data_IF_683721539194
#
_entry.id   IF_683721539194
#
_cell.length_a   1.000
_cell.length_b   1.000
_cell.length_c   1.000
_cell.angle_alpha   90.00
_cell.angle_beta   90.00
_cell.angle_gamma   90.00
#
_symmetry.space_group_name_H-M   'P 1'
#
loop_
_entity.id
_entity.type
_entity.pdbx_description
1 polymer ?
2 polymer ?
3 non-polymer ?
4 non-polymer ?
5 non-polymer ?
6 water ?
#
# COMPACT_ATOMS: atom_id res chain seq x y z
N UNK A 1 14.11 10.22 -13.23
CA UNK A 1 14.16 9.81 -11.77
C UNK A 1 13.23 8.63 -11.48
N UNK A 2 13.42 7.99 -10.33
CA UNK A 2 12.60 6.84 -9.94
C UNK A 2 12.19 6.96 -8.50
N UNK A 3 11.10 6.31 -8.13
CA UNK A 3 10.66 6.29 -6.73
C UNK A 3 9.95 4.99 -6.48
N UNK A 4 10.42 4.25 -5.48
CA UNK A 4 9.78 2.99 -5.09
C UNK A 4 8.70 3.29 -4.05
N UNK A 5 7.46 2.94 -4.40
CA UNK A 5 6.32 3.21 -3.54
C UNK A 5 5.71 1.94 -3.04
N UNK A 6 5.43 1.85 -1.73
CA UNK A 6 4.74 0.68 -1.18
C UNK A 6 3.32 1.15 -0.83
N UNK A 7 2.31 0.57 -1.47
CA UNK A 7 0.92 0.96 -1.20
C UNK A 7 0.24 -0.17 -0.42
N UNK A 8 -0.09 0.14 0.84
CA UNK A 8 -0.70 -0.82 1.76
C UNK A 8 -1.90 -0.19 2.45
N UNK A 9 -2.59 -0.99 3.24
CA UNK A 9 -3.83 -0.54 3.86
C UNK A 9 -4.65 -1.80 4.07
N UNK A 10 -5.75 -1.71 4.81
CA UNK A 10 -6.56 -2.92 5.08
C UNK A 10 -7.13 -3.47 3.80
N UNK A 11 -7.51 -4.76 3.79
CA UNK A 11 -8.23 -5.25 2.63
C UNK A 11 -9.45 -4.38 2.39
N UNK A 12 -9.86 -4.33 1.14
CA UNK A 12 -11.04 -3.60 0.64
C UNK A 12 -10.89 -2.07 0.67
N UNK A 13 -9.69 -1.57 0.92
CA UNK A 13 -9.52 -0.10 1.03
C UNK A 13 -9.60 0.58 -0.32
N UNK A 14 -9.29 -0.16 -1.37
CA UNK A 14 -9.30 0.34 -2.73
C UNK A 14 -7.93 0.46 -3.42
N UNK A 15 -6.90 -0.22 -2.89
CA UNK A 15 -5.56 -0.13 -3.42
C UNK A 15 -5.40 -0.58 -4.87
N UNK A 16 -5.84 -1.79 -5.18
CA UNK A 16 -5.70 -2.28 -6.53
C UNK A 16 -6.48 -1.43 -7.51
N UNK A 17 -7.66 -0.98 -7.06
CA UNK A 17 -8.46 -0.10 -7.90
C UNK A 17 -7.67 1.14 -8.24
N UNK A 18 -7.03 1.73 -7.23
CA UNK A 18 -6.20 2.92 -7.45
C UNK A 18 -5.02 2.64 -8.39
N UNK A 19 -4.36 1.49 -8.19
CA UNK A 19 -3.20 1.15 -9.02
C UNK A 19 -3.57 1.15 -10.50
N UNK A 20 -4.70 0.51 -10.85
CA UNK A 20 -5.03 0.38 -12.27
C UNK A 20 -5.72 1.63 -12.80
N UNK A 21 -6.33 2.42 -11.92
CA UNK A 21 -6.81 3.71 -12.36
C UNK A 21 -5.62 4.57 -12.76
N UNK A 22 -4.54 4.54 -11.98
CA UNK A 22 -3.34 5.29 -12.35
C UNK A 22 -2.67 4.73 -13.61
N UNK A 23 -2.50 3.41 -13.66
CA UNK A 23 -1.71 2.79 -14.72
C UNK A 23 -2.47 2.77 -16.03
N UNK A 24 -3.76 2.42 -15.96
CA UNK A 24 -4.59 2.25 -17.18
C UNK A 24 -5.70 3.28 -17.38
N UNK A 25 -5.94 4.14 -16.40
CA UNK A 25 -6.92 5.21 -16.54
C UNK A 25 -8.36 4.80 -16.38
N UNK A 26 -8.60 3.57 -15.92
CA UNK A 26 -9.97 3.09 -15.77
C UNK A 26 -10.16 2.33 -14.47
N UNK A 27 -11.42 2.17 -14.10
CA UNK A 27 -11.79 1.29 -13.00
C UNK A 27 -11.96 -0.10 -13.57
N UNK A 28 -11.16 -1.05 -13.08
CA UNK A 28 -11.29 -2.45 -13.52
C UNK A 28 -11.79 -3.29 -12.36
N UNK A 29 -12.38 -4.45 -12.62
CA UNK A 29 -12.74 -5.34 -11.50
C UNK A 29 -11.50 -5.85 -10.77
N UNK A 30 -11.67 -6.24 -9.50
CA UNK A 30 -10.58 -6.80 -8.72
C UNK A 30 -11.10 -7.93 -7.89
N UNK A 31 -10.14 -8.70 -7.33
CA UNK A 31 -10.45 -9.67 -6.31
C UNK A 31 -9.49 -9.33 -5.19
N UNK A 32 -9.78 -9.77 -3.98
CA UNK A 32 -8.84 -9.51 -2.90
C UNK A 32 -7.47 -10.05 -3.32
N UNK A 33 -6.44 -9.22 -3.21
CA UNK A 33 -5.09 -9.51 -3.69
C UNK A 33 -4.32 -10.42 -2.75
N UNK A 34 -4.02 -11.63 -3.21
CA UNK A 34 -3.27 -12.59 -2.41
C UNK A 34 -1.87 -12.52 -2.98
N UNK A 35 -1.00 -11.76 -2.33
CA UNK A 35 0.31 -11.45 -2.89
C UNK A 35 0.35 -9.95 -3.19
N UNK A 36 0.65 -9.59 -4.44
CA UNK A 36 0.80 -8.19 -4.82
C UNK A 36 0.49 -7.96 -6.27
N UNK A 37 0.40 -6.67 -6.65
CA UNK A 37 0.44 -6.26 -8.04
C UNK A 37 1.50 -5.20 -8.06
N UNK A 38 2.26 -5.10 -9.14
CA UNK A 38 3.23 -4.02 -9.22
C UNK A 38 3.18 -3.41 -10.61
N UNK A 39 3.07 -2.07 -10.67
CA UNK A 39 3.10 -1.38 -11.95
C UNK A 39 3.92 -0.11 -11.82
N UNK A 40 4.54 0.28 -12.93
CA UNK A 40 5.29 1.53 -12.93
C UNK A 40 4.41 2.57 -13.59
N UNK A 41 4.28 3.70 -12.92
CA UNK A 41 3.48 4.82 -13.40
C UNK A 41 4.44 5.98 -13.70
N UNK A 42 4.43 6.46 -14.95
CA UNK A 42 5.28 7.58 -15.32
C UNK A 42 4.51 8.89 -15.11
N UNK A 43 5.07 9.76 -14.28
CA UNK A 43 4.41 11.02 -13.94
C UNK A 43 5.44 12.07 -13.57
N UNK A 44 5.36 13.24 -14.20
CA UNK A 44 6.28 14.35 -13.92
C UNK A 44 7.74 13.90 -14.07
N UNK A 45 7.98 13.07 -15.07
CA UNK A 45 9.33 12.59 -15.34
C UNK A 45 9.89 11.68 -14.25
N UNK A 46 9.00 11.14 -13.43
CA UNK A 46 9.43 10.21 -12.41
C UNK A 46 8.79 8.87 -12.71
N UNK A 47 9.58 7.80 -12.67
CA UNK A 47 9.00 6.46 -12.82
C UNK A 47 8.69 5.98 -11.40
N UNK A 48 7.41 5.96 -11.05
CA UNK A 48 6.97 5.47 -9.73
C UNK A 48 6.69 4.00 -9.84
N UNK A 49 7.49 3.14 -9.20
CA UNK A 49 7.17 1.74 -9.19
C UNK A 49 6.31 1.53 -7.96
N UNK A 50 5.05 1.22 -8.20
CA UNK A 50 4.09 1.12 -7.13
C UNK A 50 3.76 -0.34 -6.82
N UNK A 51 4.07 -0.75 -5.59
CA UNK A 51 3.79 -2.08 -5.10
C UNK A 51 2.47 -2.08 -4.36
N UNK A 52 1.46 -2.68 -4.98
CA UNK A 52 0.13 -2.78 -4.39
C UNK A 52 0.11 -4.11 -3.63
N UNK A 53 0.14 -4.06 -2.30
CA UNK A 53 0.28 -5.28 -1.50
C UNK A 53 -1.02 -5.63 -0.79
N UNK A 54 -1.42 -6.91 -0.86
CA UNK A 54 -2.70 -7.33 -0.29
C UNK A 54 -2.80 -7.08 1.20
N UNK A 55 -3.98 -6.66 1.64
CA UNK A 55 -4.21 -6.31 3.02
C UNK A 55 -5.10 -7.23 3.84
N UNK A 56 -5.51 -8.39 3.31
CA UNK A 56 -6.25 -9.34 4.15
C UNK A 56 -5.39 -9.65 5.38
N UNK A 57 -6.02 -9.78 6.55
CA UNK A 57 -5.26 -9.95 7.78
C UNK A 57 -4.28 -11.13 7.70
N UNK A 58 -4.71 -12.20 7.05
CA UNK A 58 -3.90 -13.45 6.94
C UNK A 58 -2.54 -13.20 6.29
N UNK A 59 -2.46 -12.20 5.41
CA UNK A 59 -1.20 -11.90 4.75
C UNK A 59 -0.53 -10.61 5.18
N UNK A 60 -1.05 -9.92 6.20
CA UNK A 60 -0.35 -8.72 6.63
C UNK A 60 1.06 -8.98 7.15
N UNK A 61 1.35 -10.15 7.71
CA UNK A 61 2.73 -10.42 8.12
C UNK A 61 3.70 -10.31 6.95
N UNK A 62 3.21 -10.40 5.72
CA UNK A 62 4.12 -10.31 4.58
C UNK A 62 4.51 -8.88 4.24
N UNK A 63 3.82 -7.88 4.81
CA UNK A 63 4.13 -6.52 4.42
C UNK A 63 5.62 -6.22 4.61
N UNK A 64 6.18 -6.78 5.68
CA UNK A 64 7.58 -6.53 6.01
C UNK A 64 8.59 -6.89 4.93
N UNK A 65 8.24 -7.84 4.06
CA UNK A 65 9.13 -8.24 2.99
C UNK A 65 9.24 -7.17 1.91
N UNK A 66 8.34 -6.18 1.94
CA UNK A 66 8.36 -5.13 0.94
C UNK A 66 8.94 -3.80 1.42
N UNK A 67 9.29 -3.74 2.70
CA UNK A 67 9.79 -2.46 3.23
C UNK A 67 11.12 -2.01 2.66
N UNK A 68 12.02 -2.95 2.41
CA UNK A 68 13.38 -2.58 1.98
C UNK A 68 13.38 -1.68 0.74
N UNK A 69 14.07 -0.55 0.84
CA UNK A 69 14.27 0.41 -0.26
C UNK A 69 13.04 1.27 -0.54
N UNK A 70 11.98 1.09 0.21
CA UNK A 70 10.81 1.93 0.01
C UNK A 70 11.10 3.42 0.29
N UNK A 71 10.73 4.26 -0.66
CA UNK A 71 10.94 5.71 -0.57
C UNK A 71 9.67 6.45 -0.17
N UNK A 72 8.53 5.92 -0.61
CA UNK A 72 7.24 6.52 -0.25
C UNK A 72 6.23 5.44 0.10
N UNK A 73 5.44 5.68 1.12
CA UNK A 73 4.38 4.76 1.54
C UNK A 73 3.08 5.41 1.17
N UNK A 74 2.17 4.68 0.55
CA UNK A 74 0.82 5.20 0.35
C UNK A 74 -0.04 4.31 1.22
N UNK A 75 -0.65 4.89 2.25
CA UNK A 75 -1.50 4.09 3.11
C UNK A 75 -2.93 4.46 2.75
N UNK A 76 -3.66 3.50 2.20
CA UNK A 76 -5.02 3.75 1.71
C UNK A 76 -6.04 3.33 2.74
N UNK A 77 -6.96 4.24 3.07
CA UNK A 77 -8.02 3.99 4.03
C UNK A 77 -9.41 4.08 3.42
N UNK A 78 -10.27 3.13 3.74
CA UNK A 78 -11.67 3.22 3.36
C UNK A 78 -12.31 4.23 4.29
N UNK A 79 -12.59 5.44 3.76
CA UNK A 79 -13.11 6.53 4.58
C UNK A 79 -14.51 6.23 5.13
N UNK A 80 -15.18 5.24 4.56
CA UNK A 80 -16.56 4.88 4.97
C UNK A 80 -16.58 3.79 6.01
N UNK A 81 -15.41 3.21 6.29
CA UNK A 81 -15.33 2.07 7.19
C UNK A 81 -14.98 2.54 8.62
N UNK A 82 -15.99 3.04 9.31
CA UNK A 82 -15.77 3.51 10.67
C UNK A 82 -15.42 2.37 11.62
N UNK A 83 -15.95 1.20 11.36
CA UNK A 83 -15.71 0.05 12.22
C UNK A 83 -14.24 -0.38 12.24
N UNK A 84 -13.53 -0.10 11.14
CA UNK A 84 -12.15 -0.57 11.05
C UNK A 84 -11.09 0.54 11.00
N UNK A 85 -11.47 1.77 11.31
CA UNK A 85 -10.53 2.86 11.19
C UNK A 85 -9.42 2.72 12.24
N UNK A 86 -9.77 2.20 13.41
CA UNK A 86 -8.75 2.04 14.43
C UNK A 86 -7.82 0.91 14.11
N UNK A 87 -8.37 -0.13 13.50
CA UNK A 87 -7.57 -1.26 13.03
C UNK A 87 -6.57 -0.77 11.98
N UNK A 88 -7.01 0.16 11.13
CA UNK A 88 -6.09 0.75 10.14
C UNK A 88 -4.97 1.50 10.86
N UNK A 89 -5.35 2.28 11.88
CA UNK A 89 -4.34 2.99 12.67
C UNK A 89 -3.34 2.03 13.28
N UNK A 90 -3.83 0.94 13.87
CA UNK A 90 -2.92 -0.02 14.47
C UNK A 90 -1.93 -0.57 13.46
N UNK A 91 -2.39 -0.91 12.26
CA UNK A 91 -1.48 -1.43 11.25
C UNK A 91 -0.51 -0.35 10.77
N UNK A 92 -1.01 0.86 10.60
CA UNK A 92 -0.15 1.95 10.17
C UNK A 92 0.98 2.23 11.17
N UNK A 93 0.67 2.29 12.46
CA UNK A 93 1.69 2.59 13.46
C UNK A 93 2.68 1.45 13.64
N UNK A 94 2.21 0.21 13.48
CA UNK A 94 3.05 -0.99 13.58
C UNK A 94 4.09 -1.00 12.46
N UNK A 95 3.64 -0.61 11.27
CA UNK A 95 4.55 -0.50 10.13
C UNK A 95 5.53 0.66 10.30
N UNK A 96 5.08 1.81 10.79
CA UNK A 96 5.95 2.95 10.94
C UNK A 96 7.04 2.76 12.00
N UNK A 97 6.87 1.76 12.87
CA UNK A 97 7.88 1.52 13.91
C UNK A 97 9.12 0.88 13.31
N UNK A 98 9.01 0.42 12.07
CA UNK A 98 10.11 -0.34 11.45
C UNK A 98 11.27 0.50 10.95
N UNK A 99 12.50 0.10 11.32
CA UNK A 99 13.67 0.86 10.91
C UNK A 99 13.84 0.98 9.42
N UNK A 100 13.44 -0.06 8.70
CA UNK A 100 13.61 -0.03 7.26
C UNK A 100 12.82 1.06 6.58
N UNK A 101 11.81 1.59 7.27
CA UNK A 101 10.99 2.65 6.70
C UNK A 101 11.30 4.00 7.30
N UNK A 102 12.42 4.12 8.00
CA UNK A 102 12.69 5.36 8.73
C UNK A 102 12.69 6.61 7.85
N UNK A 103 13.18 6.45 6.63
CA UNK A 103 13.33 7.60 5.74
C UNK A 103 12.24 7.70 4.69
N UNK A 104 11.25 6.80 4.75
CA UNK A 104 10.14 6.83 3.80
C UNK A 104 9.18 7.97 4.13
N UNK A 105 8.66 8.61 3.10
CA UNK A 105 7.67 9.63 3.33
C UNK A 105 6.32 8.94 3.31
N UNK A 106 5.32 9.56 3.92
CA UNK A 106 3.97 8.96 4.05
C UNK A 106 2.84 9.76 3.44
N UNK A 107 2.17 9.15 2.46
CA UNK A 107 0.98 9.75 1.84
C UNK A 107 -0.19 8.90 2.22
N UNK A 108 -1.16 9.51 2.91
CA UNK A 108 -2.37 8.79 3.27
C UNK A 108 -3.47 9.17 2.30
N UNK A 109 -4.12 8.16 1.73
CA UNK A 109 -5.29 8.41 0.90
C UNK A 109 -6.57 8.10 1.69
N UNK A 110 -7.40 9.14 1.91
CA UNK A 110 -8.68 8.97 2.56
C UNK A 110 -9.61 8.70 1.41
N UNK A 111 -9.72 7.41 1.07
CA UNK A 111 -10.41 6.95 -0.14
C UNK A 111 -11.90 6.72 0.02
N UNK A 112 -12.57 6.55 -1.12
CA UNK A 112 -14.03 6.32 -1.19
C UNK A 112 -14.84 7.53 -0.73
N UNK A 113 -14.35 8.71 -1.10
CA UNK A 113 -15.02 9.97 -0.73
C UNK A 113 -16.38 10.10 -1.41
N UNK A 114 -16.63 9.30 -2.43
CA UNK A 114 -17.93 9.32 -3.10
C UNK A 114 -19.07 8.80 -2.24
N UNK A 115 -18.77 8.01 -1.22
CA UNK A 115 -19.78 7.38 -0.39
C UNK A 115 -20.45 8.39 0.52
N UNK A 116 -21.77 8.31 0.64
CA UNK A 116 -22.57 9.27 1.42
C UNK A 116 -22.00 9.61 2.78
N UNK A 117 -21.75 8.61 3.61
CA UNK A 117 -21.20 8.91 4.92
C UNK A 117 -19.72 8.56 5.02
N UNK A 118 -18.92 9.15 4.14
CA UNK A 118 -17.48 8.97 4.24
C UNK A 118 -16.92 10.02 5.16
N UNK A 119 -15.97 9.62 5.99
CA UNK A 119 -15.30 10.56 6.85
C UNK A 119 -14.41 11.43 5.97
N UNK A 120 -14.27 12.70 6.32
CA UNK A 120 -13.38 13.57 5.56
C UNK A 120 -11.94 13.42 5.98
N UNK A 121 -11.06 14.14 5.30
CA UNK A 121 -9.62 13.97 5.49
C UNK A 121 -9.21 14.41 6.87
N UNK A 122 -9.84 15.47 7.36
CA UNK A 122 -9.50 15.93 8.71
C UNK A 122 -9.89 14.92 9.76
N UNK A 123 -11.05 14.30 9.61
CA UNK A 123 -11.47 13.29 10.58
C UNK A 123 -10.54 12.07 10.55
N UNK A 124 -10.15 11.64 9.35
CA UNK A 124 -9.24 10.51 9.24
C UNK A 124 -7.89 10.88 9.87
N UNK A 125 -7.45 12.11 9.64
CA UNK A 125 -6.21 12.57 10.29
C UNK A 125 -6.29 12.38 11.80
N UNK A 126 -7.40 12.82 12.37
CA UNK A 126 -7.61 12.73 13.82
C UNK A 126 -7.66 11.28 14.27
N UNK A 127 -8.44 10.47 13.57
CA UNK A 127 -8.64 9.08 13.98
C UNK A 127 -7.35 8.26 13.88
N UNK A 128 -6.53 8.54 12.86
CA UNK A 128 -5.27 7.83 12.70
C UNK A 128 -4.17 8.40 13.58
N UNK A 129 -4.38 9.59 14.14
CA UNK A 129 -3.37 10.20 14.99
C UNK A 129 -2.14 10.63 14.19
N UNK A 130 -2.33 11.02 12.93
CA UNK A 130 -1.19 11.44 12.12
C UNK A 130 -0.39 12.61 12.72
N UNK A 131 -1.06 13.54 13.39
CA UNK A 131 -0.36 14.69 13.98
C UNK A 131 0.68 14.26 15.02
N UNK A 132 0.55 13.06 15.56
CA UNK A 132 1.53 12.56 16.54
C UNK A 132 2.78 11.92 15.94
N UNK A 133 2.82 11.73 14.62
CA UNK A 133 4.00 11.17 14.01
C UNK A 133 5.20 12.08 14.14
N UNK A 134 6.33 11.51 14.53
CA UNK A 134 7.56 12.29 14.66
C UNK A 134 8.57 11.91 13.59
N UNK A 135 9.41 12.89 13.24
CA UNK A 135 10.51 12.72 12.29
C UNK A 135 10.04 12.10 10.99
N UNK A 136 8.88 12.52 10.52
CA UNK A 136 8.30 11.93 9.33
C UNK A 136 7.57 13.00 8.52
N UNK A 137 7.91 13.11 7.23
CA UNK A 137 7.15 13.97 6.35
C UNK A 137 5.91 13.20 5.88
N UNK A 138 4.74 13.78 6.09
CA UNK A 138 3.48 13.09 5.73
C UNK A 138 2.45 14.06 5.20
N UNK A 139 1.47 13.50 4.48
CA UNK A 139 0.42 14.28 3.85
C UNK A 139 -0.79 13.38 3.72
N UNK A 140 -1.99 13.98 3.80
CA UNK A 140 -3.22 13.23 3.60
C UNK A 140 -4.00 13.90 2.50
N UNK A 141 -4.54 13.05 1.61
CA UNK A 141 -5.29 13.51 0.46
C UNK A 141 -6.60 12.71 0.38
N UNK A 142 -7.71 13.43 0.28
CA UNK A 142 -9.00 12.82 0.04
C UNK A 142 -9.04 12.30 -1.40
N UNK A 143 -9.53 11.07 -1.62
CA UNK A 143 -9.55 10.55 -2.98
C UNK A 143 -10.85 9.83 -3.28
N UNK A 144 -11.17 9.77 -4.56
CA UNK A 144 -12.23 8.91 -5.08
C UNK A 144 -11.61 8.23 -6.31
N UNK A 145 -11.39 6.92 -6.22
CA UNK A 145 -10.78 6.20 -7.34
C UNK A 145 -11.56 6.33 -8.65
N UNK A 146 -12.88 6.17 -8.59
CA UNK A 146 -13.72 6.29 -9.80
C UNK A 146 -13.48 7.57 -10.63
N UNK A 147 -13.56 8.71 -9.99
CA UNK A 147 -13.36 9.94 -10.72
C UNK A 147 -11.87 10.21 -10.90
N UNK A 148 -11.05 9.64 -10.03
CA UNK A 148 -9.63 9.89 -10.03
C UNK A 148 -9.27 11.11 -9.18
N UNK A 149 -10.28 11.75 -8.61
CA UNK A 149 -10.00 12.96 -7.82
C UNK A 149 -9.05 12.63 -6.66
N UNK A 150 -8.01 13.46 -6.52
CA UNK A 150 -7.06 13.33 -5.42
C UNK A 150 -5.86 12.46 -5.73
N UNK A 151 -5.99 11.57 -6.71
CA UNK A 151 -4.90 10.65 -7.01
C UNK A 151 -3.65 11.36 -7.50
N UNK A 152 -3.79 12.23 -8.50
CA UNK A 152 -2.61 12.91 -8.99
C UNK A 152 -2.07 13.98 -8.03
N UNK A 153 -2.95 14.51 -7.19
CA UNK A 153 -2.54 15.48 -6.18
C UNK A 153 -1.61 14.74 -5.21
N UNK A 154 -1.94 13.49 -4.94
CA UNK A 154 -1.09 12.62 -4.16
C UNK A 154 0.27 12.40 -4.82
N UNK A 155 0.27 12.08 -6.12
CA UNK A 155 1.54 11.88 -6.77
C UNK A 155 2.34 13.18 -6.82
N UNK A 156 1.63 14.31 -6.90
CA UNK A 156 2.33 15.61 -6.93
C UNK A 156 3.09 15.79 -5.63
N UNK A 157 2.48 15.42 -4.51
CA UNK A 157 3.15 15.62 -3.23
C UNK A 157 4.39 14.73 -3.18
N UNK A 158 4.24 13.47 -3.57
CA UNK A 158 5.36 12.54 -3.58
C UNK A 158 6.48 13.08 -4.45
N UNK A 159 6.11 13.60 -5.62
CA UNK A 159 7.07 14.15 -6.56
C UNK A 159 7.88 15.29 -5.93
N UNK A 160 7.20 16.23 -5.28
CA UNK A 160 7.87 17.34 -4.61
C UNK A 160 8.78 16.85 -3.47
N UNK A 161 8.34 15.82 -2.75
CA UNK A 161 9.21 15.26 -1.73
C UNK A 161 10.51 14.74 -2.34
N UNK A 162 10.42 14.01 -3.46
CA UNK A 162 11.60 13.41 -4.04
C UNK A 162 12.53 14.51 -4.55
N UNK A 163 11.94 15.51 -5.18
CA UNK A 163 12.72 16.59 -5.78
C UNK A 163 13.54 17.34 -4.75
N UNK A 164 12.97 17.55 -3.57
CA UNK A 164 13.66 18.28 -2.50
C UNK A 164 14.53 17.33 -1.68
N UNK A 165 15.05 16.30 -2.36
CA UNK A 165 15.92 15.28 -1.78
C UNK A 165 15.17 14.28 -0.91
N UNK B 3 0.28 -19.68 8.82
CA UNK B 3 0.54 -19.93 7.36
C UNK B 3 2.01 -19.78 7.00
N UNK B 4 2.67 -18.76 7.55
CA UNK B 4 4.05 -18.46 7.17
C UNK B 4 5.01 -18.69 8.32
N UNK B 5 4.79 -19.76 9.08
CA UNK B 5 5.64 -20.03 10.26
C UNK B 5 6.97 -20.67 9.90
N UNK B 6 7.03 -21.27 8.72
CA UNK B 6 8.23 -21.97 8.29
C UNK B 6 9.25 -20.90 7.91
N UNK B 7 10.28 -20.75 8.75
CA UNK B 7 11.32 -19.73 8.55
C UNK B 7 12.06 -19.87 7.24
N UNK B 8 12.32 -21.11 6.84
CA UNK B 8 13.02 -21.32 5.58
C UNK B 8 12.17 -20.90 4.38
N UNK B 9 10.89 -21.24 4.38
CA UNK B 9 10.04 -20.80 3.28
C UNK B 9 9.94 -19.27 3.29
N UNK B 10 9.97 -18.68 4.48
CA UNK B 10 9.92 -17.22 4.58
C UNK B 10 11.15 -16.58 3.95
N UNK B 11 12.31 -17.21 4.19
CA UNK B 11 13.55 -16.69 3.59
C UNK B 11 13.50 -16.73 2.07
N UNK B 12 12.89 -17.79 1.53
CA UNK B 12 12.80 -17.93 0.09
C UNK B 12 11.88 -16.79 -0.41
N UNK B 13 10.74 -16.62 0.25
CA UNK B 13 9.80 -15.59 -0.16
C UNK B 13 10.44 -14.22 -0.08
N UNK B 14 11.15 -13.95 1.02
CA UNK B 14 11.80 -12.64 1.17
C UNK B 14 12.80 -12.38 0.06
N UNK B 15 13.63 -13.37 -0.29
CA UNK B 15 14.61 -13.09 -1.33
C UNK B 15 13.97 -12.91 -2.69
N UNK B 16 12.87 -13.60 -2.94
CA UNK B 16 12.23 -13.45 -4.24
C UNK B 16 11.58 -12.09 -4.34
N UNK B 17 10.96 -11.65 -3.23
CA UNK B 17 10.27 -10.35 -3.25
C UNK B 17 11.22 -9.16 -3.33
N UNK B 18 12.48 -9.37 -2.95
CA UNK B 18 13.47 -8.29 -2.93
C UNK B 18 14.41 -8.34 -4.14
N UNK B 19 14.13 -9.26 -5.04
CA UNK B 19 14.94 -9.47 -6.23
C UNK B 19 14.62 -8.49 -7.33
N UNK B 20 15.62 -8.20 -8.16
CA UNK B 20 15.39 -7.37 -9.33
C UNK B 20 14.95 -8.19 -10.54
N UNK B 21 15.00 -9.52 -10.42
CA UNK B 21 14.70 -10.38 -11.57
C UNK B 21 13.20 -10.55 -11.67
N UNK B 22 12.61 -10.21 -12.80
CA UNK B 22 11.16 -10.36 -12.95
C UNK B 22 10.66 -11.78 -12.70
N UNK B 23 11.43 -12.81 -13.04
CA UNK B 23 10.93 -14.17 -12.79
C UNK B 23 10.82 -14.46 -11.31
N UNK B 24 11.70 -13.85 -10.52
CA UNK B 24 11.65 -14.07 -9.08
C UNK B 24 10.39 -13.44 -8.49
N UNK B 25 10.03 -12.27 -9.00
CA UNK B 25 8.84 -11.61 -8.51
C UNK B 25 7.59 -12.42 -8.89
N UNK B 26 7.57 -12.97 -10.12
CA UNK B 26 6.42 -13.80 -10.49
C UNK B 26 6.36 -15.02 -9.61
N UNK B 27 7.52 -15.61 -9.32
CA UNK B 27 7.57 -16.75 -8.46
C UNK B 27 7.06 -16.46 -7.06
N UNK B 28 7.40 -15.29 -6.54
CA UNK B 28 6.98 -14.92 -5.19
C UNK B 28 5.48 -14.81 -5.11
N UNK B 29 4.92 -14.16 -6.11
CA UNK B 29 3.47 -13.90 -6.17
C UNK B 29 2.70 -15.21 -6.20
N UNK B 30 3.17 -16.17 -6.99
CA UNK B 30 2.57 -17.50 -7.03
C UNK B 30 2.80 -18.25 -5.72
N UNK B 31 3.99 -18.11 -5.14
CA UNK B 31 4.32 -18.76 -3.88
C UNK B 31 3.32 -18.35 -2.79
N UNK B 32 3.02 -17.05 -2.73
CA UNK B 32 2.11 -16.57 -1.71
C UNK B 32 0.72 -17.17 -1.91
N UNK B 33 0.24 -17.20 -3.15
CA UNK B 33 -1.05 -17.80 -3.44
C UNK B 33 -1.06 -19.30 -3.08
N UNK B 34 0.02 -19.99 -3.39
CA UNK B 34 0.06 -21.42 -3.07
C UNK B 34 -0.03 -21.65 -1.59
N UNK B 35 0.72 -20.87 -0.83
CA UNK B 35 0.78 -21.03 0.62
C UNK B 35 -0.58 -20.73 1.23
N UNK B 36 -1.23 -19.69 0.75
CA UNK B 36 -2.56 -19.37 1.24
C UNK B 36 -3.56 -20.48 0.87
N UNK B 37 -3.48 -20.94 -0.37
CA UNK B 37 -4.40 -21.98 -0.86
C UNK B 37 -4.17 -23.28 -0.08
N UNK B 38 -2.91 -23.63 0.18
CA UNK B 38 -2.68 -24.87 0.90
C UNK B 38 -3.24 -24.76 2.32
N UNK B 39 -3.13 -23.57 2.89
CA UNK B 39 -3.65 -23.31 4.23
C UNK B 39 -5.17 -23.31 4.22
N UNK B 40 -5.76 -22.93 3.09
CA UNK B 40 -7.21 -22.97 2.96
C UNK B 40 -7.63 -24.44 3.01
N UNK B 41 -6.84 -25.28 2.33
CA UNK B 41 -7.00 -26.73 2.44
C UNK B 41 -6.56 -26.97 3.86
N UNK B 42 -6.83 -28.13 4.44
CA UNK B 42 -6.42 -28.32 5.82
C UNK B 42 -7.25 -27.31 6.60
N UNK B 43 -8.56 -27.52 6.61
CA UNK B 43 -9.48 -26.59 7.25
C UNK B 43 -10.38 -27.23 8.29
#
# INVERSE_FOLDING_TARGET
GSMRILMVGLDAAGKTTILYKLKLGEIVTTIPTIGFNVETVEYKNISFTVWDVGGLDKIRPLWRHYFQNTQGLIFVVDSNDRERVNEAREELMRMLAEDELRDAVLLVFANKQDLPNAMNAAEITDKLGLHSLRHRNWYIQATCATSGDGLYEGLDWLSNQLRNQK
NVIFEDEEKSKMLARLLKSSHPEDLRAANKLIKEMVQEDQKRMEK
#
